data_IF_621346494361
#
_entry.id   IF_621346494361
#
_cell.length_a   1.000
_cell.length_b   1.000
_cell.length_c   1.000
_cell.angle_alpha   90.00
_cell.angle_beta   90.00
_cell.angle_gamma   90.00
#
_symmetry.space_group_name_H-M   'P 1'
#
loop_
_entity.id
_entity.type
_entity.pdbx_description
1 polymer ?
#
# COMPACT_ATOMS: atom_id res chain seq x y z
N UNK A 1 15.50 -32.95 19.21
CA UNK A 1 16.35 -31.10 19.67
C UNK A 1 15.97 -30.56 18.20
N UNK A 2 16.31 -31.58 17.09
CA UNK A 2 16.16 -30.30 15.43
C UNK A 2 14.78 -29.49 15.80
N UNK A 3 13.92 -30.39 16.41
CA UNK A 3 12.37 -29.87 15.87
C UNK A 3 12.13 -27.93 16.72
N UNK A 4 12.81 -27.50 17.18
CA UNK A 4 12.51 -26.13 17.55
C UNK A 4 13.64 -24.91 16.60
N UNK A 5 14.84 -25.75 16.10
CA UNK A 5 15.11 -25.12 14.93
C UNK A 5 14.36 -25.19 13.53
N UNK A 6 14.10 -26.46 13.45
CA UNK A 6 12.42 -26.60 12.58
C UNK A 6 11.18 -25.95 12.64
N UNK A 7 10.86 -25.93 13.88
CA UNK A 7 9.85 -24.74 14.59
C UNK A 7 10.32 -23.19 13.78
N UNK A 8 11.32 -22.72 14.63
CA UNK A 8 11.56 -21.21 14.10
C UNK A 8 12.05 -21.00 12.16
N UNK A 9 12.08 -22.22 11.53
CA UNK A 9 12.35 -22.17 10.38
C UNK A 9 10.86 -21.68 9.38
N UNK A 10 9.77 -22.48 9.98
CA UNK A 10 8.40 -22.47 10.11
C UNK A 10 7.66 -20.88 10.09
N UNK A 11 8.35 -20.46 10.89
CA UNK A 11 7.81 -19.20 11.58
C UNK A 11 8.45 -18.29 10.79
N UNK A 12 9.77 -18.40 10.19
CA UNK A 12 10.35 -17.44 9.24
C UNK A 12 9.62 -17.38 7.95
N UNK A 13 9.51 -18.78 7.59
CA UNK A 13 9.07 -18.72 6.14
C UNK A 13 7.69 -18.07 6.36
N UNK A 14 6.54 -18.40 6.92
CA UNK A 14 5.13 -17.57 7.58
C UNK A 14 5.58 -16.26 7.06
N UNK A 15 6.39 -15.59 7.88
CA UNK A 15 6.37 -13.88 8.06
C UNK A 15 6.86 -13.89 7.20
N UNK A 16 7.69 -14.29 5.76
CA UNK A 16 8.55 -13.91 4.70
C UNK A 16 7.29 -13.62 4.16
N UNK A 17 6.22 -14.97 3.34
CA UNK A 17 4.63 -15.15 2.87
C UNK A 17 4.07 -14.14 2.86
N UNK A 18 3.99 -13.50 4.09
CA UNK A 18 3.23 -12.62 4.75
C UNK A 18 3.50 -10.47 3.93
N UNK A 19 5.30 -11.04 3.84
CA UNK A 19 5.43 -9.65 3.35
C UNK A 19 5.52 -10.02 1.89
N UNK A 20 5.66 -10.72 1.43
CA UNK A 20 5.56 -11.45 -0.28
C UNK A 20 3.95 -10.69 -0.61
N UNK A 21 2.89 -10.93 0.09
CA UNK A 21 1.12 -10.89 0.06
C UNK A 21 1.29 -9.51 -0.05
N UNK A 22 1.95 -8.44 1.24
CA UNK A 22 1.83 -7.17 1.47
C UNK A 22 2.78 -6.10 0.34
N UNK A 23 3.96 -6.83 -0.44
CA UNK A 23 4.38 -6.22 -1.39
C UNK A 23 3.37 -6.51 -2.63
N UNK A 24 2.95 -7.25 -2.81
CA UNK A 24 1.51 -8.22 -4.10
C UNK A 24 0.52 -6.70 -4.10
N UNK A 25 0.24 -6.59 -2.71
CA UNK A 25 -0.85 -5.25 -1.79
C UNK A 25 -0.52 -4.11 -2.54
N UNK A 26 0.83 -4.01 -1.80
CA UNK A 26 1.16 -2.14 -2.62
C UNK A 26 1.38 -2.20 -3.71
N UNK A 27 1.83 -3.66 -4.60
CA UNK A 27 1.96 -3.21 -6.19
C UNK A 27 0.62 -2.39 -6.87
N UNK A 28 -0.41 -3.29 -6.35
CA UNK A 28 -1.69 -3.34 -6.80
C UNK A 28 -2.36 -1.64 -6.64
N UNK A 29 -1.96 -1.39 -5.12
CA UNK A 29 -2.29 -0.14 -5.14
C UNK A 29 -1.67 1.06 -5.90
N UNK A 30 -0.47 0.99 -6.10
CA UNK A 30 0.33 1.81 -7.07
C UNK A 30 -0.41 1.49 -8.52
N UNK A 31 -0.74 0.70 -9.07
CA UNK A 31 -1.46 0.37 -10.18
C UNK A 31 -2.50 0.79 -10.22
N UNK A 32 -3.55 0.83 -8.84
CA UNK A 32 -4.58 1.61 -9.10
C UNK A 32 -4.41 3.08 -9.23
N UNK A 33 -3.75 3.72 -8.31
CA UNK A 33 -3.13 5.06 -8.43
C UNK A 33 -2.67 5.59 -9.32
N UNK A 34 -1.97 5.21 -10.51
CA UNK A 34 -2.09 5.45 -11.86
C UNK A 34 -2.89 5.11 -12.25
N UNK A 35 -4.25 4.34 -12.63
CA UNK A 35 -5.30 3.99 -13.72
C UNK A 35 -6.18 5.57 -12.73
N UNK A 36 -5.96 6.14 -11.94
CA UNK A 36 -7.11 6.69 -11.57
C UNK A 36 -6.14 8.59 -11.35
N UNK A 37 -5.18 8.38 -11.87
CA UNK A 37 -4.43 9.47 -12.30
C UNK A 37 -4.89 9.87 -13.74
N UNK A 38 -4.71 8.85 -14.75
CA UNK A 38 -5.45 8.78 -16.00
C UNK A 38 -6.25 9.58 -16.26
N UNK A 39 -7.54 8.54 -15.18
CA UNK A 39 -8.84 9.25 -15.03
C UNK A 39 -9.28 10.61 -14.75
N UNK A 40 -8.50 11.43 -13.73
CA UNK A 40 -8.16 12.37 -13.04
C UNK A 40 -7.85 13.75 -14.36
N UNK A 41 -6.89 13.25 -15.35
CA UNK A 41 -6.87 14.31 -16.22
C UNK A 41 -7.42 14.32 -17.50
N UNK A 42 -8.63 12.86 -17.72
CA UNK A 42 -9.33 12.89 -18.54
C UNK A 42 -10.77 13.93 -18.28
N UNK A 43 -11.09 13.26 -16.74
CA UNK A 43 -12.05 14.46 -16.33
C UNK A 43 -11.48 15.77 -15.89
N UNK A 44 -10.46 16.40 -15.58
CA UNK A 44 -10.24 17.79 -15.66
C UNK A 44 -10.26 18.35 -17.24
N UNK A 45 -9.56 17.42 -17.82
CA UNK A 45 -9.66 17.97 -19.65
C UNK A 45 -11.22 18.44 -20.19
N UNK A 46 -11.68 17.65 -19.37
CA UNK A 46 -13.28 17.22 -20.23
C UNK A 46 -14.37 18.93 -19.20
N UNK A 47 -14.11 18.83 -17.80
CA UNK A 47 -14.31 19.98 -17.25
C UNK A 47 -14.27 21.09 -17.59
N UNK A 48 -12.31 21.31 -17.53
CA UNK A 48 -12.06 22.66 -18.90
C UNK A 48 -13.06 23.18 -19.96
N UNK A 49 -13.15 21.68 -20.75
CA UNK A 49 -13.92 22.08 -22.40
C UNK A 49 -15.00 22.88 -22.05
N UNK A 50 -15.98 21.99 -21.04
CA UNK A 50 -16.96 22.09 -20.68
C UNK A 50 -17.30 23.60 -19.85
N UNK A 51 -16.14 24.53 -18.71
CA UNK A 51 -16.74 25.31 -18.56
C UNK A 51 -16.71 26.42 -19.66
N UNK A 52 -15.29 25.76 -20.75
CA UNK A 52 -14.91 27.16 -21.66
C UNK A 52 -16.42 27.09 -22.58
N UNK A 53 -17.05 26.35 -23.13
CA UNK A 53 -17.91 25.86 -23.69
C UNK A 53 -19.26 26.51 -23.10
N UNK A 54 -19.56 26.17 -22.05
CA UNK A 54 -20.82 26.74 -21.63
C UNK A 54 -20.68 28.07 -20.56
N UNK A 55 -19.56 28.50 -20.49
CA UNK A 55 -19.18 29.82 -19.60
C UNK A 55 -20.60 30.85 -19.81
N UNK A 56 -21.23 30.82 -21.04
CA UNK A 56 -22.57 32.29 -20.74
C UNK A 56 -23.66 31.31 -20.23
N UNK A 57 -23.90 30.40 -20.48
CA UNK A 57 -24.79 29.26 -19.89
C UNK A 57 -25.38 28.87 -18.54
N UNK A 58 -26.40 29.12 -18.38
CA UNK A 58 -27.30 28.25 -16.94
C UNK A 58 -26.68 27.44 -16.00
N UNK A 59 -26.00 26.74 -17.13
CA UNK A 59 -25.53 25.41 -16.90
C UNK A 59 -24.05 25.37 -16.15
N UNK A 60 -23.48 27.09 -16.81
CA UNK A 60 -22.46 27.39 -15.90
C UNK A 60 -21.68 27.06 -14.41
N UNK A 61 -22.49 27.36 -13.23
CA UNK A 61 -22.55 27.27 -11.74
C UNK A 61 -22.58 25.50 -11.48
N UNK A 62 -23.61 24.79 -12.37
CA UNK A 62 -23.42 23.67 -12.04
C UNK A 62 -22.15 22.94 -12.06
N UNK A 63 -21.71 23.50 -13.57
CA UNK A 63 -20.21 22.78 -14.04
C UNK A 63 -19.18 23.18 -13.29
N UNK A 64 -18.95 24.30 -12.74
CA UNK A 64 -18.35 24.77 -11.34
C UNK A 64 -18.28 24.15 -9.97
N UNK A 65 -19.33 23.55 -9.59
CA UNK A 65 -19.67 23.16 -8.78
C UNK A 65 -19.16 21.31 -8.59
N UNK A 66 -19.77 20.90 -9.74
CA UNK A 66 -19.51 19.46 -10.07
C UNK A 66 -17.69 19.40 -10.18
N UNK A 67 -16.96 20.54 -10.91
CA UNK A 67 -15.57 20.58 -11.08
C UNK A 67 -14.98 20.61 -9.28
N UNK A 68 -15.64 21.25 -8.55
CA UNK A 68 -15.23 21.45 -7.13
C UNK A 68 -15.47 20.44 -6.30
N UNK A 69 -16.75 19.63 -6.00
CA UNK A 69 -16.69 18.65 -6.14
C UNK A 69 -15.78 17.51 -6.41
N UNK A 70 -15.42 17.52 -7.69
CA UNK A 70 -14.54 16.31 -8.36
C UNK A 70 -13.05 16.39 -7.85
N UNK A 71 -12.78 17.91 -7.20
CA UNK A 71 -11.05 17.60 -7.14
C UNK A 71 -11.14 17.78 -5.89
N UNK A 72 -12.62 17.75 -4.69
CA UNK A 72 -12.46 17.41 -3.48
C UNK A 72 -11.78 15.95 -3.22
N UNK A 73 -12.92 14.97 -3.88
CA UNK A 73 -13.26 13.90 -3.60
C UNK A 73 -11.75 12.75 -4.05
N UNK A 74 -11.49 13.76 -5.36
CA UNK A 74 -10.30 13.40 -6.01
C UNK A 74 -8.93 13.38 -4.73
N UNK A 75 -9.28 14.72 -3.80
CA UNK A 75 -8.05 14.82 -2.80
C UNK A 75 -8.09 13.74 -2.15
N UNK A 76 -9.47 13.28 -1.38
CA UNK A 76 -9.54 12.50 -0.53
C UNK A 76 -8.92 10.64 -0.66
N UNK A 77 -9.72 10.95 -1.98
CA UNK A 77 -9.06 9.29 -2.51
C UNK A 77 -7.81 9.44 -2.25
N UNK A 78 -6.90 10.21 -2.74
CA UNK A 78 -5.38 10.18 -3.13
C UNK A 78 -4.90 10.33 -1.92
N UNK A 79 -5.28 10.84 -0.43
CA UNK A 79 -4.56 11.15 0.72
C UNK A 79 -5.17 9.33 1.64
N UNK A 80 -5.79 8.81 0.96
CA UNK A 80 -6.64 7.30 1.11
C UNK A 80 -5.88 6.31 1.25
N UNK A 81 -5.51 6.39 -0.39
CA UNK A 81 -4.20 5.09 -0.99
C UNK A 81 -3.33 5.71 -0.51
N UNK A 82 -2.62 6.68 -0.59
CA UNK A 82 -1.33 7.54 0.27
C UNK A 82 -0.99 6.77 1.71
N UNK A 83 -2.45 6.64 2.53
CA UNK A 83 -2.36 6.11 4.00
C UNK A 83 -1.99 4.81 3.87
N UNK A 84 -3.07 4.29 3.19
CA UNK A 84 -2.89 2.22 2.67
C UNK A 84 -1.82 2.17 2.55
N UNK A 85 -1.07 2.78 1.37
CA UNK A 85 0.42 2.44 1.40
C UNK A 85 1.33 2.24 2.52
N UNK A 86 1.49 3.57 2.96
CA UNK A 86 2.28 3.95 3.83
C UNK A 86 1.77 3.05 5.36
N UNK A 87 0.62 2.22 4.94
CA UNK A 87 0.37 1.40 6.50
C UNK A 87 1.22 -0.32 6.19
N UNK A 88 0.75 -0.35 5.02
CA UNK A 88 1.66 -1.55 4.70
C UNK A 88 3.14 -1.62 4.81
N UNK A 89 3.53 -0.09 4.55
CA UNK A 89 5.40 0.16 4.52
C UNK A 89 5.46 -0.46 6.22
N UNK A 90 4.64 0.10 7.25
CA UNK A 90 5.05 -0.07 8.14
C UNK A 90 4.68 -1.72 8.64
N UNK A 91 3.86 -2.22 8.48
CA UNK A 91 3.79 -3.51 8.57
C UNK A 91 5.04 -4.57 7.77
N UNK A 92 5.29 -4.01 6.43
CA UNK A 92 6.27 -4.98 6.63
C UNK A 92 8.10 -4.39 7.27
N UNK A 93 7.67 -3.47 7.65
CA UNK A 93 9.30 -3.31 8.68
C UNK A 93 8.63 -3.46 9.67
N UNK A 94 8.11 -3.85 10.55
CA UNK A 94 7.61 -4.95 11.93
C UNK A 94 7.58 -6.30 11.62
N UNK A 95 7.10 -6.84 10.25
CA UNK A 95 7.33 -8.25 9.93
C UNK A 95 8.61 -8.63 9.97
N UNK A 96 9.49 -7.63 9.32
CA UNK A 96 11.14 -7.47 8.88
C UNK A 96 11.73 -7.85 10.22
N UNK A 97 11.49 -6.49 11.13
CA UNK A 97 12.24 -7.06 12.44
C UNK A 97 12.18 -8.04 12.97
N UNK A 98 10.56 -8.65 13.31
CA UNK A 98 10.20 -10.00 13.49
C UNK A 98 10.74 -10.97 13.29
N UNK A 99 11.22 -11.08 11.97
CA UNK A 99 12.08 -12.04 11.56
C UNK A 99 13.34 -12.06 11.94
N UNK A 100 14.32 -10.95 11.87
CA UNK A 100 15.18 -10.76 12.46
C UNK A 100 15.34 -11.21 13.86
N UNK A 101 14.48 -10.93 15.05
CA UNK A 101 14.47 -11.76 15.80
C UNK A 101 14.28 -13.16 15.86
N UNK A 102 13.61 -13.72 15.44
CA UNK A 102 13.39 -15.39 15.25
C UNK A 102 14.41 -15.44 14.55
N UNK A 103 15.48 -14.89 13.77
CA UNK A 103 16.30 -15.39 13.06
C UNK A 103 17.56 -15.73 14.41
N UNK A 104 17.68 -14.35 14.85
CA UNK A 104 18.98 -14.25 16.10
C UNK A 104 17.91 -15.58 17.35
N UNK A 105 16.95 -15.27 17.65
CA UNK A 105 16.84 -17.23 18.64
C UNK A 105 16.88 -18.36 18.01
N UNK A 106 16.56 -18.51 16.57
CA UNK A 106 17.30 -19.64 16.03
C UNK A 106 18.76 -19.93 16.07
N UNK A 107 19.44 -18.77 15.74
CA UNK A 107 20.71 -19.18 15.96
C UNK A 107 21.46 -19.38 17.72
N UNK A 108 20.72 -18.35 18.40
CA UNK A 108 20.83 -18.72 20.09
C UNK A 108 20.51 -20.58 20.11
N UNK A 109 19.83 -20.72 19.68
CA UNK A 109 19.54 -22.31 19.85
C UNK A 109 20.06 -23.14 19.48
N UNK A 110 20.65 -22.94 18.00
CA UNK A 110 21.59 -23.42 17.49
C UNK A 110 22.77 -24.20 17.93
N UNK A 111 23.28 -22.95 18.34
CA UNK A 111 24.71 -22.92 19.14
C UNK A 111 24.73 -23.58 20.85
N UNK A 112 23.50 -23.89 21.43
CA UNK A 112 23.27 -24.28 22.71
C UNK A 112 23.43 -25.67 22.32
N UNK A 113 22.84 -26.22 21.31
CA UNK A 113 22.68 -27.58 20.76
C UNK A 113 24.06 -28.08 19.75
N UNK A 114 24.76 -27.32 19.60
CA UNK A 114 26.29 -27.27 18.95
C UNK A 114 27.38 -27.69 20.38
N UNK A 115 26.82 -27.08 21.73
CA UNK A 115 27.65 -26.82 23.19
C UNK A 115 27.51 -28.37 23.98
N UNK A 116 25.97 -28.46 23.57
CA UNK A 116 25.88 -29.92 23.86
C UNK A 116 26.45 -31.36 23.68
N UNK A 117 26.81 -31.60 22.21
CA UNK A 117 26.88 -32.36 21.86
C UNK A 117 28.21 -32.80 22.01
#
# INVERSE_FOLDING_TARGET
MTKTVDEYNVLIKLKQEQVEELLSEKRKLRNLENEYENIIHRTTHLNNQLIERYYDSQLFISIEQNNTLFHSQQRLLMEELYNQQNDIEKDIRRLNEDIEDIERERYLASQTDHERR
#
